data_IF_860700752232
#
_entry.id   IF_860700752232
#
_cell.length_a   1.000
_cell.length_b   1.000
_cell.length_c   1.000
_cell.angle_alpha   90.00
_cell.angle_beta   90.00
_cell.angle_gamma   90.00
#
_symmetry.space_group_name_H-M   'P 1'
#
loop_
_entity.id
_entity.type
_entity.pdbx_description
1 polymer ?
#
# COMPACT_ATOMS: atom_id res chain seq x y z
N UNK A 1 -10.60 -25.77 -9.50
CA UNK A 1 -10.93 -25.33 -8.25
C UNK A 1 -11.52 -24.34 -8.04
N UNK A 2 -12.24 -23.63 -8.93
CA UNK A 2 -13.52 -22.56 -8.16
C UNK A 2 -15.04 -23.41 -7.79
N UNK A 3 -14.92 -24.24 -8.65
CA UNK A 3 -16.18 -25.40 -8.35
C UNK A 3 -15.89 -25.72 -6.30
N UNK A 4 -15.08 -25.95 -5.59
CA UNK A 4 -14.73 -26.43 -4.47
C UNK A 4 -14.91 -24.81 -3.90
N UNK A 5 -14.60 -23.98 -4.38
CA UNK A 5 -14.62 -22.27 -3.42
C UNK A 5 -16.35 -21.94 -3.47
N UNK A 6 -17.40 -22.35 -4.87
CA UNK A 6 -18.75 -21.94 -4.64
C UNK A 6 -19.26 -23.17 -3.50
N UNK A 7 -18.90 -24.52 -3.78
CA UNK A 7 -19.38 -25.24 -3.13
C UNK A 7 -19.20 -25.13 -1.68
N UNK A 8 -17.79 -24.27 -0.97
CA UNK A 8 -17.51 -24.29 0.52
C UNK A 8 -18.50 -22.80 0.81
N UNK A 9 -18.58 -22.23 -0.26
CA UNK A 9 -19.48 -20.92 0.27
C UNK A 9 -20.78 -20.94 0.58
N UNK A 10 -21.08 -22.19 -0.27
CA UNK A 10 -22.57 -22.67 -0.17
C UNK A 10 -22.86 -23.27 1.08
N UNK A 11 -21.68 -24.50 1.41
CA UNK A 11 -22.03 -25.50 1.42
C UNK A 11 -21.99 -25.09 2.96
N UNK A 12 -21.20 -24.81 4.00
CA UNK A 12 -20.59 -23.86 5.34
C UNK A 12 -22.12 -23.32 5.77
N UNK A 13 -22.70 -22.20 5.63
CA UNK A 13 -23.87 -21.16 5.72
C UNK A 13 -24.95 -22.20 5.66
N UNK A 14 -24.87 -23.28 4.76
CA UNK A 14 -26.51 -24.11 4.68
C UNK A 14 -26.44 -25.44 5.22
N UNK A 15 -25.46 -26.01 5.61
CA UNK A 15 -25.14 -27.25 5.95
C UNK A 15 -24.68 -27.38 7.75
N UNK A 16 -23.61 -26.26 8.04
CA UNK A 16 -22.96 -26.03 9.16
C UNK A 16 -23.71 -25.37 9.74
N UNK A 17 -24.12 -24.31 9.54
CA UNK A 17 -24.58 -23.14 10.46
C UNK A 17 -25.73 -23.39 11.81
N UNK A 18 -26.83 -24.14 10.54
CA UNK A 18 -28.03 -24.63 11.53
C UNK A 18 -28.25 -25.47 12.39
N UNK A 19 -27.25 -26.15 11.89
CA UNK A 19 -26.88 -27.25 13.43
C UNK A 19 -26.03 -27.04 14.35
N UNK A 20 -25.84 -25.82 14.19
CA UNK A 20 -24.58 -25.34 15.46
C UNK A 20 -25.57 -24.63 16.21
N UNK A 21 -26.90 -23.50 15.74
CA UNK A 21 -27.66 -22.45 16.65
C UNK A 21 -28.75 -23.10 17.29
N UNK A 22 -28.83 -22.89 18.74
CA UNK A 22 -29.64 -22.73 19.54
C UNK A 22 -30.34 -20.76 18.94
N UNK A 23 -31.60 -20.23 19.74
CA UNK A 23 -31.92 -19.10 19.47
C UNK A 23 -31.15 -17.94 20.11
N UNK A 24 -30.81 -16.64 19.46
CA UNK A 24 -30.23 -15.37 19.55
C UNK A 24 -30.40 -15.28 20.53
N UNK A 25 -29.82 -14.72 21.45
CA UNK A 25 -29.84 -14.63 23.53
C UNK A 25 -29.00 -14.18 23.82
N UNK A 26 -27.50 -14.47 23.60
CA UNK A 26 -26.64 -14.08 24.79
C UNK A 26 -25.61 -13.14 23.80
N UNK A 27 -25.54 -11.97 24.08
CA UNK A 27 -24.67 -10.72 23.78
C UNK A 27 -23.26 -11.50 24.03
N UNK A 28 -22.58 -11.59 23.16
CA UNK A 28 -20.72 -11.98 23.37
C UNK A 28 -20.05 -11.04 23.93
N UNK A 29 -19.44 -11.39 24.98
CA UNK A 29 -18.50 -10.36 25.64
C UNK A 29 -17.03 -10.44 24.34
N UNK A 30 -16.77 -10.94 23.13
CA UNK A 30 -15.45 -10.75 22.26
C UNK A 30 -15.96 -9.16 22.18
N UNK A 31 -14.35 -8.97 21.75
CA UNK A 31 -14.08 -8.02 20.95
C UNK A 31 -14.12 -8.23 19.40
N UNK A 32 -15.38 -7.66 18.99
CA UNK A 32 -15.35 -8.54 17.25
C UNK A 32 -14.52 -7.26 16.46
N UNK A 33 -14.19 -6.34 16.72
CA UNK A 33 -13.24 -5.01 15.96
C UNK A 33 -11.52 -6.02 16.25
N UNK A 34 -10.98 -6.49 17.25
CA UNK A 34 -9.59 -6.95 17.64
C UNK A 34 -10.24 -8.41 16.52
N UNK A 35 -10.90 -9.28 16.55
CA UNK A 35 -11.05 -10.60 15.69
C UNK A 35 -11.06 -10.29 14.50
N UNK A 36 -11.80 -9.20 14.27
CA UNK A 36 -11.85 -8.64 12.59
C UNK A 36 -10.45 -7.78 11.89
N UNK A 37 -9.94 -7.27 12.93
CA UNK A 37 -8.04 -7.09 12.60
C UNK A 37 -7.42 -7.88 12.44
N UNK A 38 -7.39 -9.10 13.37
CA UNK A 38 -6.66 -10.24 13.49
C UNK A 38 -7.20 -11.33 11.97
N UNK A 39 -8.42 -11.45 12.00
CA UNK A 39 -8.53 -12.29 10.83
C UNK A 39 -8.22 -11.59 9.28
N UNK A 40 -7.98 -10.03 9.19
CA UNK A 40 -7.91 -9.60 8.35
C UNK A 40 -5.95 -9.24 8.00
N UNK A 41 -5.65 -9.46 9.08
CA UNK A 41 -3.95 -9.75 9.12
C UNK A 41 -3.84 -10.90 8.68
N UNK A 42 -4.24 -12.07 9.60
CA UNK A 42 -4.10 -13.49 8.98
C UNK A 42 -3.95 -13.53 7.54
N UNK A 43 -4.95 -12.93 7.09
CA UNK A 43 -5.54 -12.97 5.15
C UNK A 43 -4.18 -12.21 4.73
N UNK A 44 -3.70 -11.14 5.38
CA UNK A 44 -2.33 -9.99 4.23
C UNK A 44 -0.98 -11.00 4.62
N UNK A 45 -0.92 -12.04 5.30
CA UNK A 45 -0.08 -12.58 6.15
C UNK A 45 0.71 -13.41 5.36
N UNK A 46 -0.71 -14.03 4.75
CA UNK A 46 -0.20 -15.46 4.06
C UNK A 46 -0.56 -15.44 2.42
N UNK A 47 -1.48 -14.09 2.04
CA UNK A 47 -1.05 -13.62 0.49
C UNK A 47 0.05 -13.08 0.03
N UNK A 48 0.56 -12.26 0.73
CA UNK A 48 1.62 -11.14 1.14
C UNK A 48 3.11 -12.54 0.63
N UNK A 49 3.04 -13.96 1.09
CA UNK A 49 3.66 -14.87 0.61
C UNK A 49 3.82 -15.51 -0.71
N UNK A 50 2.86 -15.44 -1.35
CA UNK A 50 2.41 -15.80 -2.60
C UNK A 50 2.27 -15.28 -3.44
N UNK A 51 2.10 -13.57 -3.49
CA UNK A 51 2.16 -12.70 -4.23
C UNK A 51 3.41 -12.11 -4.63
N UNK A 52 4.15 -12.45 -5.82
CA UNK A 52 5.37 -12.10 -6.37
C UNK A 52 5.44 -10.28 -6.85
N UNK A 53 4.26 -9.82 -7.49
CA UNK A 53 4.13 -8.81 -7.62
C UNK A 53 3.73 -7.33 -6.34
N UNK A 54 4.85 -6.37 -6.37
CA UNK A 54 4.63 -5.69 -5.61
C UNK A 54 3.52 -4.87 -5.19
N UNK A 55 2.63 -4.36 -7.11
CA UNK A 55 1.90 -3.70 -7.13
C UNK A 55 0.55 -4.40 -6.67
N UNK A 56 0.24 -5.83 -7.36
CA UNK A 56 -0.69 -6.42 -7.14
C UNK A 56 -0.82 -6.99 -5.45
N UNK A 57 0.16 -7.02 -4.55
CA UNK A 57 0.23 -7.38 -2.99
C UNK A 57 0.13 -5.86 -2.77
N UNK A 58 0.73 -4.97 -2.73
CA UNK A 58 0.06 -3.41 -1.87
C UNK A 58 -1.68 -3.30 -2.14
N UNK A 59 -1.82 -3.44 -3.57
CA UNK A 59 -3.44 -3.38 -3.58
C UNK A 59 -4.01 -4.03 -3.05
N UNK A 60 -4.18 -5.24 -2.71
CA UNK A 60 -4.82 -6.55 -2.19
C UNK A 60 -4.64 -6.03 -0.56
N UNK A 61 -3.60 -5.96 -0.05
CA UNK A 61 -3.10 -5.59 1.13
C UNK A 61 -4.35 -4.20 1.56
N UNK A 62 -3.89 -3.19 0.77
CA UNK A 62 -4.43 -1.93 1.07
C UNK A 62 -6.33 -2.84 1.08
N UNK A 63 -6.69 -2.88 -0.21
CA UNK A 63 -8.05 -3.79 0.04
C UNK A 63 -8.27 -4.69 1.73
N UNK A 64 -7.94 -5.06 1.93
CA UNK A 64 -7.89 -6.31 2.90
C UNK A 64 -8.25 -5.29 3.60
N UNK A 65 -7.01 -4.31 4.66
CA UNK A 65 -7.12 -3.18 5.60
C UNK A 65 -8.21 -2.72 5.49
N UNK A 66 -8.72 -2.02 4.81
CA UNK A 66 -10.33 -1.10 4.41
C UNK A 66 -10.97 -1.93 5.22
N UNK A 67 -11.02 -2.99 5.54
CA UNK A 67 -12.28 -3.89 5.78
C UNK A 67 -11.98 -3.54 7.55
N UNK A 68 -10.95 -3.02 8.19
CA UNK A 68 -10.22 -2.56 9.69
C UNK A 68 -11.15 -1.37 10.36
N UNK A 69 -12.34 -0.76 9.27
CA UNK A 69 -12.70 0.68 9.22
C UNK A 69 -11.77 1.38 8.69
N UNK A 70 -11.81 2.45 9.57
CA UNK A 70 -10.66 4.21 9.10
C UNK A 70 -9.51 3.76 9.98
N UNK A 71 -8.63 2.99 9.29
CA UNK A 71 -6.98 3.06 9.83
C UNK A 71 -6.14 4.36 9.83
N UNK A 72 -6.30 5.20 10.90
CA UNK A 72 -5.52 6.41 10.99
C UNK A 72 -4.07 6.29 11.17
N UNK A 73 -3.34 6.07 9.94
CA UNK A 73 -2.30 5.88 9.98
C UNK A 73 -1.26 7.13 11.40
N UNK A 74 -0.37 6.14 12.03
CA UNK A 74 0.22 7.13 12.86
C UNK A 74 1.39 7.77 12.34
N UNK A 75 0.85 9.26 12.24
CA UNK A 75 1.52 10.25 11.27
C UNK A 75 2.90 10.37 11.58
N UNK A 76 3.57 9.84 13.25
CA UNK A 76 4.68 10.62 13.20
C UNK A 76 5.57 9.41 12.58
N UNK A 77 5.14 7.70 12.78
CA UNK A 77 5.39 6.62 11.88
C UNK A 77 6.04 6.93 10.66
N UNK A 78 4.78 7.74 9.77
CA UNK A 78 4.54 7.84 8.44
C UNK A 78 5.71 8.83 8.31
N UNK A 79 5.86 9.85 9.02
CA UNK A 79 6.66 10.92 8.62
C UNK A 79 8.06 10.31 8.71
N UNK A 80 8.41 9.71 9.88
CA UNK A 80 9.82 9.41 10.68
C UNK A 80 10.11 8.67 8.90
N UNK A 81 9.12 7.32 8.68
CA UNK A 81 9.42 6.18 7.41
C UNK A 81 9.95 7.38 6.33
N UNK A 82 9.20 8.83 6.08
CA UNK A 82 9.06 9.39 4.70
C UNK A 82 10.76 10.33 4.76
N UNK A 83 10.86 10.46 5.92
CA UNK A 83 12.77 11.14 5.92
C UNK A 83 13.52 10.46 5.89
N UNK A 84 13.46 9.32 6.49
CA UNK A 84 14.11 7.94 6.38
C UNK A 84 13.93 7.55 4.51
N UNK A 85 13.24 7.32 3.94
CA UNK A 85 13.15 7.50 2.76
C UNK A 85 13.53 8.48 2.18
N UNK A 86 13.66 9.75 2.08
CA UNK A 86 14.00 10.83 1.07
C UNK A 86 15.49 10.70 1.87
N UNK A 87 16.02 10.41 2.70
CA UNK A 87 17.23 10.65 3.09
C UNK A 87 17.63 9.54 2.29
N UNK A 88 17.44 8.31 2.00
CA UNK A 88 17.45 7.09 1.29
C UNK A 88 17.83 7.76 -0.38
N UNK A 89 17.25 8.18 -0.81
CA UNK A 89 17.16 8.92 -1.97
C UNK A 89 18.44 9.77 -2.15
N UNK A 90 18.37 10.69 -1.18
CA UNK A 90 19.89 12.06 -1.07
C UNK A 90 20.86 10.55 -1.54
N UNK A 91 21.16 9.75 -0.98
CA UNK A 91 22.51 8.89 -1.38
C UNK A 91 22.39 8.23 -2.46
N UNK A 92 21.07 7.83 -2.72
CA UNK A 92 21.01 7.26 -4.08
C UNK A 92 21.55 8.44 -5.35
N UNK A 93 21.49 9.52 -5.42
CA UNK A 93 21.57 10.55 -5.99
C UNK A 93 22.94 10.89 -6.17
N UNK A 94 23.78 10.50 -5.24
CA UNK A 94 25.33 10.56 -4.57
C UNK A 94 25.93 9.35 -5.53
N UNK A 95 24.92 8.38 -6.12
CA UNK A 95 25.81 7.29 -6.89
C UNK A 95 26.53 7.62 -7.93
N UNK A 96 27.49 7.16 -8.10
CA UNK A 96 28.14 6.63 -9.60
C UNK A 96 27.21 6.97 -10.67
N UNK A 97 26.37 6.09 -10.82
CA UNK A 97 24.97 5.99 -11.80
C UNK A 97 24.63 6.77 -11.78
N UNK A 98 23.86 7.28 -10.95
CA UNK A 98 23.12 8.49 -11.37
C UNK A 98 23.58 10.01 -11.66
N UNK A 99 25.42 10.19 -11.09
CA UNK A 99 26.38 11.23 -11.67
C UNK A 99 26.80 11.25 -13.02
N UNK A 100 26.53 9.87 -13.45
CA UNK A 100 27.24 9.66 -14.95
C UNK A 100 25.88 10.03 -15.68
N UNK A 101 24.91 9.39 -15.61
CA UNK A 101 23.49 9.33 -16.58
C UNK A 101 22.92 10.82 -16.46
N UNK A 102 23.07 11.20 -15.24
CA UNK A 102 22.60 12.83 -15.21
C UNK A 102 23.35 13.85 -14.88
N UNK A 103 22.80 14.93 -15.51
CA UNK A 103 23.66 16.80 -15.25
C UNK A 103 23.84 16.59 -13.45
N UNK A 104 24.58 17.19 -13.14
CA UNK A 104 24.78 18.02 -12.03
C UNK A 104 23.19 19.36 -11.52
N UNK A 105 23.16 19.48 -12.58
CA UNK A 105 21.86 20.27 -12.78
C UNK A 105 20.51 19.66 -12.37
N UNK A 106 20.30 18.96 -13.07
CA UNK A 106 19.25 17.70 -12.96
C UNK A 106 19.44 17.21 -11.55
N UNK A 107 20.14 16.70 -11.06
CA UNK A 107 20.64 16.09 -9.39
C UNK A 107 20.15 17.18 -8.70
N UNK A 108 20.82 18.74 -8.70
CA UNK A 108 20.26 19.50 -7.82
C UNK A 108 19.16 19.62 -7.42
N UNK A 109 18.29 20.12 -9.17
CA UNK A 109 17.00 20.49 -9.20
C UNK A 109 15.94 19.46 -7.84
N UNK A 110 16.21 18.55 -8.33
CA UNK A 110 15.71 16.86 -7.81
C UNK A 110 16.23 16.98 -6.24
N UNK A 111 16.87 17.46 -5.86
CA UNK A 111 17.39 17.33 -4.20
C UNK A 111 16.44 18.49 -3.45
N UNK A 112 16.42 19.96 -3.93
CA UNK A 112 15.80 20.86 -3.83
C UNK A 112 13.90 20.31 -3.80
N UNK A 113 13.41 19.24 -4.51
CA UNK A 113 12.09 19.07 -4.71
C UNK A 113 12.08 18.14 -3.40
N UNK A 114 13.16 17.27 -3.35
CA UNK A 114 12.84 16.38 -1.61
C UNK A 114 13.08 17.27 -0.54
N UNK A 115 13.66 18.12 -0.55
CA UNK A 115 13.63 19.74 0.77
C UNK A 115 12.39 20.29 1.07
N UNK A 116 11.24 20.12 -0.06
CA UNK A 116 10.20 20.44 0.29
C UNK A 116 9.13 19.81 1.08
N UNK A 117 9.32 18.06 0.59
CA UNK A 117 8.95 16.98 1.10
C UNK A 117 8.84 17.03 2.40
N UNK A 118 10.49 16.72 2.87
CA UNK A 118 10.84 16.32 4.07
C UNK A 118 11.53 17.92 4.69
N UNK A 119 10.85 18.00 6.11
CA UNK A 119 12.03 18.76 7.26
C UNK A 119 12.90 19.00 7.56
N UNK A 120 13.54 17.38 7.52
CA UNK A 120 14.83 17.00 7.64
C UNK A 120 15.68 16.81 6.46
N UNK A 121 15.18 16.66 5.50
CA UNK A 121 16.23 17.00 4.45
C UNK A 121 17.60 17.49 4.61
N UNK A 122 18.73 16.67 4.09
CA UNK A 122 19.80 17.60 4.39
C UNK A 122 20.56 18.23 3.47
N UNK A 123 19.82 18.80 2.53
CA UNK A 123 20.52 19.46 1.27
C UNK A 123 19.80 20.98 1.42
N UNK A 124 19.80 21.43 2.43
CA UNK A 124 19.33 23.33 2.62
C UNK A 124 20.47 24.09 2.28
N UNK A 125 21.51 23.75 1.50
CA UNK A 125 22.67 24.42 0.76
C UNK A 125 21.98 25.04 -0.65
N UNK A 126 21.01 24.21 -0.74
CA UNK A 126 21.11 24.89 -2.26
C UNK A 126 19.84 25.80 -2.90
N UNK A 127 19.33 26.19 -1.74
CA UNK A 127 18.48 26.95 -1.83
C UNK A 127 18.75 28.30 -2.40
N UNK A 128 20.06 28.74 -2.16
CA UNK A 128 20.54 30.13 -2.64
C UNK A 128 21.10 30.20 -4.10
N UNK A 129 21.28 28.86 -4.90
CA UNK A 129 21.69 28.83 -6.01
C UNK A 129 20.90 29.34 -7.01
N UNK A 130 19.84 29.06 -6.60
CA UNK A 130 18.10 29.04 -7.80
C UNK A 130 17.77 30.43 -7.25
N UNK A 131 17.85 31.12 -6.97
CA UNK A 131 17.42 32.70 -6.37
C UNK A 131 17.38 33.57 -7.31
N UNK A 132 18.23 33.51 -8.53
CA UNK A 132 18.83 34.55 -9.33
C UNK A 132 18.04 34.99 -10.66
N UNK A 133 17.10 33.92 -10.81
CA UNK A 133 16.61 33.83 -12.10
C UNK A 133 15.38 34.92 -12.40
N UNK A 134 15.72 35.84 -12.55
CA UNK A 134 14.78 37.28 -12.65
C UNK A 134 13.61 37.01 -13.74
N UNK A 135 12.79 37.30 -12.67
CA UNK A 135 11.29 37.77 -13.21
C UNK A 135 11.21 38.36 -14.30
N UNK A 136 11.11 37.54 -16.23
CA UNK A 136 10.95 38.40 -17.22
C UNK A 136 11.47 37.88 -18.47
N UNK A 137 11.03 37.27 -19.31
CA UNK A 137 11.48 36.86 -20.66
C UNK A 137 10.07 35.97 -21.45
N UNK A 138 10.41 36.88 -23.02
CA UNK A 138 9.28 36.07 -23.47
C UNK A 138 10.59 34.86 -23.96
N UNK A 139 9.69 33.65 -24.07
CA UNK A 139 10.81 32.37 -24.42
C UNK A 139 10.80 31.94 -25.83
N UNK A 140 11.80 31.94 -25.88
CA UNK A 140 12.30 31.59 -27.35
C UNK A 140 12.63 30.24 -27.55
N UNK A 141 12.23 29.64 -28.95
CA UNK A 141 12.22 27.67 -29.76
C UNK A 141 13.86 27.52 -28.59
N UNK A 142 14.36 27.95 -28.84
CA UNK A 142 15.47 27.62 -27.92
C UNK A 142 15.27 27.14 -26.34
N UNK A 143 14.81 28.48 -26.05
CA UNK A 143 14.76 27.61 -24.54
C UNK A 143 13.68 26.69 -24.13
N UNK A 144 12.68 26.72 -25.33
CA UNK A 144 11.85 25.33 -25.13
C UNK A 144 12.26 23.74 -25.22
N UNK A 145 13.35 23.95 -26.24
CA UNK A 145 13.78 22.88 -26.09
C UNK A 145 14.81 22.67 -24.79
N UNK A 146 15.54 23.20 -24.62
CA UNK A 146 16.22 23.37 -23.48
C UNK A 146 15.21 22.84 -22.11
N UNK A 147 14.31 23.22 -22.19
CA UNK A 147 13.43 23.23 -20.91
C UNK A 147 12.18 21.55 -21.39
N UNK A 148 12.11 21.52 -22.34
CA UNK A 148 11.88 20.07 -22.66
C UNK A 148 13.01 18.79 -22.02
N UNK A 149 14.10 19.28 -22.73
CA UNK A 149 14.84 17.99 -22.66
C UNK A 149 15.29 17.90 -20.79
N UNK A 150 15.28 19.49 -20.05
CA UNK A 150 15.66 19.26 -18.48
C UNK A 150 13.86 18.54 -17.68
N UNK A 151 12.53 18.73 -18.40
CA UNK A 151 11.72 18.21 -17.76
C UNK A 151 12.43 16.40 -17.79
N UNK A 152 11.81 15.84 -19.49
CA UNK A 152 12.66 15.24 -19.40
C UNK A 152 13.57 13.89 -18.52
N UNK A 153 14.75 14.37 -18.29
CA UNK A 153 15.66 14.41 -17.72
C UNK A 153 14.91 14.18 -16.38
N UNK A 154 14.47 14.98 -15.70
CA UNK A 154 13.61 15.05 -14.32
C UNK A 154 12.41 14.01 -13.95
N UNK A 155 11.89 13.41 -15.34
CA UNK A 155 10.85 13.25 -15.07
C UNK A 155 11.47 11.49 -14.94
N UNK A 156 12.60 11.14 -16.22
CA UNK A 156 13.91 10.36 -16.02
C UNK A 156 13.95 9.48 -15.00
N UNK A 157 14.61 10.55 -14.32
CA UNK A 157 15.02 10.42 -12.64
C UNK A 157 14.50 10.03 -11.87
N UNK A 158 13.39 10.67 -11.74
CA UNK A 158 11.85 10.26 -11.05
C UNK A 158 11.30 9.29 -10.96
N UNK A 159 11.57 8.25 -12.24
CA UNK A 159 10.71 7.04 -12.48
C UNK A 159 11.75 6.13 -11.99
N UNK A 160 13.19 6.37 -12.07
CA UNK A 160 14.65 5.28 -10.92
C UNK A 160 14.19 5.69 -9.83
N UNK A 161 14.25 6.68 -9.30
CA UNK A 161 14.23 6.96 -7.93
C UNK A 161 12.72 6.29 -7.04
N UNK A 162 11.75 6.51 -8.33
CA UNK A 162 9.97 5.75 -7.42
C UNK A 162 10.12 4.61 -7.45
N UNK A 163 10.77 3.97 -8.87
CA UNK A 163 11.36 2.01 -8.32
C UNK A 163 11.84 1.54 -7.45
N UNK A 164 12.90 2.41 -7.18
CA UNK A 164 13.80 1.87 -6.40
C UNK A 164 13.19 1.81 -4.83
N UNK A 165 12.17 3.17 -4.19
CA UNK A 165 11.83 3.36 -3.56
C UNK A 165 10.19 2.76 -3.18
N UNK A 166 9.16 2.02 -3.96
CA UNK A 166 8.96 0.87 -4.27
C UNK A 166 9.14 -0.34 -4.04
N UNK A 167 10.39 -0.45 -3.58
CA UNK A 167 11.13 -2.04 -4.10
C UNK A 167 11.55 -1.71 -2.60
N UNK A 168 12.06 -0.87 -1.94
CA UNK A 168 12.58 -0.60 -0.78
C UNK A 168 11.58 -0.74 0.12
N UNK A 169 10.63 -0.30 0.48
CA UNK A 169 9.18 -0.31 0.87
C UNK A 169 8.53 -1.52 0.80
N UNK A 170 8.52 -2.38 -0.38
CA UNK A 170 8.29 -3.44 -0.15
C UNK A 170 8.59 -4.57 0.74
N UNK A 171 10.66 -4.51 0.49
CA UNK A 171 10.83 -5.39 1.56
C UNK A 171 10.89 -5.02 2.69
N UNK A 172 10.39 -3.21 2.83
CA UNK A 172 10.32 -3.67 4.37
C UNK A 172 9.15 -3.91 5.27
N UNK A 173 8.08 -4.22 3.82
CA UNK A 173 7.04 -4.59 4.48
C UNK A 173 7.58 -6.16 4.93
N UNK A 174 8.28 -6.92 4.12
CA UNK A 174 8.56 -8.27 3.94
C UNK A 174 9.44 -8.15 5.15
N UNK A 175 10.28 -7.44 5.64
CA UNK A 175 11.12 -7.90 6.80
C UNK A 175 10.45 -7.53 7.92
N UNK A 176 9.04 -6.72 7.92
CA UNK A 176 7.38 -6.77 9.07
C UNK A 176 7.70 -8.09 9.07
N UNK A 177 6.66 -8.68 8.12
CA UNK A 177 6.20 -9.71 8.04
C UNK A 177 6.80 -10.95 8.53
N UNK A 178 8.36 -10.60 8.56
CA UNK A 178 8.99 -11.98 8.90
C UNK A 178 9.23 -11.63 10.67
N UNK A 179 8.95 -10.74 10.94
CA UNK A 179 9.03 -9.87 12.40
C UNK A 179 7.74 -9.94 12.91
N UNK A 180 6.46 -10.73 12.41
CA UNK A 180 5.32 -10.62 12.98
C UNK A 180 4.49 -9.21 12.98
N UNK A 181 5.04 -8.30 12.80
CA UNK A 181 5.17 -6.67 12.43
C UNK A 181 3.37 -6.70 11.40
N UNK A 182 2.55 -6.38 11.73
CA UNK A 182 0.77 -6.66 10.85
C UNK A 182 0.32 -5.29 10.80
N UNK A 183 1.13 -4.01 11.07
CA UNK A 183 0.46 -2.70 11.05
C UNK A 183 1.61 -2.24 9.89
N UNK A 184 1.06 -1.64 7.94
CA UNK A 184 1.92 -1.59 7.37
C UNK A 184 0.73 -0.32 6.97
N UNK A 185 0.59 0.37 7.63
CA UNK A 185 -0.47 2.02 7.97
C UNK A 185 0.48 2.83 7.65
N UNK A 186 1.40 2.61 7.94
CA UNK A 186 2.94 4.04 7.81
C UNK A 186 3.29 3.53 6.50
N UNK A 187 3.80 2.55 5.98
CA UNK A 187 4.13 2.18 4.61
C UNK A 187 3.36 2.51 3.41
N UNK A 188 2.05 2.14 3.38
CA UNK A 188 0.69 2.50 2.53
C UNK A 188 0.50 4.05 2.42
N UNK A 189 0.69 4.92 4.11
CA UNK A 189 0.70 6.06 3.66
C UNK A 189 2.05 6.86 2.41
N UNK A 190 2.95 6.63 3.07
CA UNK A 190 3.96 6.74 2.22
C UNK A 190 4.17 6.49 0.70
N UNK A 191 3.67 4.93 0.50
CA UNK A 191 3.56 4.43 -0.57
C UNK A 191 2.84 5.72 -2.03
N UNK A 192 1.73 6.08 -0.94
CA UNK A 192 0.73 6.51 -1.70
C UNK A 192 0.85 8.03 -2.18
N UNK A 193 1.41 8.66 -1.06
CA UNK A 193 2.33 10.16 -1.00
C UNK A 193 3.52 10.24 -2.15
N UNK A 194 4.09 9.17 -2.35
CA UNK A 194 5.28 9.13 -3.23
C UNK A 194 4.32 8.37 -4.89
N UNK A 195 3.69 8.13 -4.92
CA UNK A 195 2.85 7.67 -5.99
C UNK A 195 2.10 8.62 -6.65
N UNK A 196 1.75 9.98 -6.05
CA UNK A 196 0.72 10.82 -5.94
C UNK A 196 2.04 11.84 -6.54
N UNK A 197 3.07 11.83 -6.12
CA UNK A 197 4.32 12.52 -6.40
C UNK A 197 4.70 12.04 -7.96
N UNK A 198 5.00 10.99 -8.19
CA UNK A 198 5.34 10.09 -9.24
C UNK A 198 4.82 10.99 -10.25
N UNK A 199 3.49 10.42 -10.59
CA UNK A 199 2.52 10.94 -11.37
C UNK A 199 1.79 12.50 -11.75
N UNK A 200 2.30 13.53 -10.35
CA UNK A 200 2.43 14.84 -10.11
C UNK A 200 3.60 15.68 -11.37
N UNK A 201 4.77 14.54 -11.11
CA UNK A 201 5.85 14.70 -12.23
C UNK A 201 5.61 14.52 -13.46
N UNK A 202 4.85 13.60 -13.96
CA UNK A 202 4.62 13.12 -15.27
C UNK A 202 3.36 13.52 -16.13
N UNK A 203 2.83 14.30 -15.14
CA UNK A 203 1.40 14.76 -15.46
C UNK A 203 0.65 13.44 -16.23
N UNK A 204 0.67 12.57 -15.41
CA UNK A 204 -0.20 11.12 -15.96
C UNK A 204 -0.81 10.86 -14.77
N UNK A 205 -2.01 10.50 -15.79
CA UNK A 205 -3.59 9.74 -14.38
C UNK A 205 -2.98 8.59 -13.63
N UNK A 206 -3.26 8.27 -12.34
CA UNK A 206 -2.98 7.16 -11.63
C UNK A 206 -4.22 6.02 -12.67
N UNK A 207 -3.32 4.83 -12.83
CA UNK A 207 -4.30 3.82 -12.88
C UNK A 207 -4.53 3.31 -11.65
N UNK A 208 -5.48 2.66 -11.63
CA UNK A 208 -6.15 1.64 -10.12
C UNK A 208 -5.39 0.16 -10.60
N UNK A 209 -4.25 0.02 -9.85
CA UNK A 209 -3.67 -2.08 -9.87
C UNK A 209 -5.16 -3.02 -9.92
N UNK A 210 -5.31 -3.80 -11.01
CA UNK A 210 -6.43 -4.60 -11.46
C UNK A 210 -5.96 -6.03 -10.54
N UNK A 211 -6.50 -6.10 -8.98
CA UNK A 211 -6.17 -6.95 -8.73
C UNK A 211 -6.82 -8.58 -9.14
N UNK A 212 -6.48 -9.78 -9.36
CA UNK A 212 -6.41 -10.56 -10.03
C UNK A 212 -7.90 -11.14 -8.98
N UNK A 213 -9.11 -11.78 -9.35
CA UNK A 213 -9.95 -12.21 -8.39
C UNK A 213 -9.66 -13.63 -8.19
N UNK A 214 -8.90 -14.81 -8.53
CA UNK A 214 -8.02 -15.16 -8.31
C UNK A 214 -7.35 -15.59 -6.58
N UNK A 215 -6.76 -14.15 -6.40
CA UNK A 215 -6.22 -13.40 -5.09
C UNK A 215 -6.78 -13.48 -4.06
N UNK A 216 -8.29 -12.56 -4.60
CA UNK A 216 -9.46 -12.01 -3.93
C UNK A 216 -10.20 -13.01 -3.19
N UNK A 217 -10.56 -14.04 -4.61
CA UNK A 217 -10.72 -15.42 -3.65
C UNK A 217 -10.20 -16.32 -2.72
N UNK A 218 -8.93 -15.83 -2.84
CA UNK A 218 -7.95 -16.88 -2.11
C UNK A 218 -7.79 -15.97 -0.68
N UNK A 219 -7.52 -14.65 -0.76
CA UNK A 219 -7.84 -13.58 1.10
C UNK A 219 -9.42 -14.11 1.09
N UNK A 220 -10.33 -13.94 1.01
CA UNK A 220 -11.49 -14.99 1.56
C UNK A 220 -11.29 -16.09 2.15
N UNK A 221 -10.76 -16.90 1.87
CA UNK A 221 -10.89 -18.20 2.31
C UNK A 221 -9.94 -18.15 2.99
N UNK A 222 -8.81 -17.38 3.71
CA UNK A 222 -7.80 -17.45 4.57
C UNK A 222 -8.46 -16.63 5.69
N UNK A 223 -9.26 -15.70 4.93
CA UNK A 223 -10.38 -15.02 6.64
C UNK A 223 -11.40 -15.81 7.09
N UNK A 224 -11.94 -16.71 6.12
CA UNK A 224 -12.68 -17.88 6.20
C UNK A 224 -12.32 -18.55 7.72
N UNK A 225 -11.08 -19.25 7.16
CA UNK A 225 -10.37 -20.31 7.98
C UNK A 225 -9.89 -20.02 9.07
N UNK A 226 -9.53 -18.59 9.30
CA UNK A 226 -9.23 -18.16 10.67
C UNK A 226 -10.56 -17.74 11.51
N UNK A 227 -11.72 -17.49 10.90
CA UNK A 227 -12.69 -17.27 11.78
C UNK A 227 -13.31 -18.86 12.24
N UNK A 228 -13.07 -19.78 11.71
CA UNK A 228 -13.29 -21.00 11.96
C UNK A 228 -12.44 -22.17 12.58
N UNK A 229 -10.88 -21.69 12.84
CA UNK A 229 -10.14 -22.00 13.51
C UNK A 229 -10.40 -21.06 15.16
N UNK A 230 -10.75 -20.32 14.80
CA UNK A 230 -10.98 -19.46 16.30
C UNK A 230 -12.12 -20.07 16.94
N UNK A 231 -13.51 -20.46 16.09
CA UNK A 231 -14.21 -20.80 16.72
C UNK A 231 -14.51 -22.35 17.34
N UNK A 232 -13.42 -23.02 16.62
CA UNK A 232 -13.86 -24.52 16.98
C UNK A 232 -12.69 -24.60 18.20
N UNK A 233 -11.83 -23.67 18.30
CA UNK A 233 -11.04 -23.74 19.72
C UNK A 233 -11.65 -23.15 20.71
N UNK A 234 -12.80 -22.61 20.29
CA UNK A 234 -13.53 -21.85 21.61
C UNK A 234 -13.45 -20.79 22.36
N UNK A 235 -12.08 -19.88 21.58
CA UNK A 235 -11.52 -18.68 20.95
C UNK A 235 -12.59 -17.71 20.87
N UNK A 236 -13.49 -17.75 20.15
CA UNK A 236 -14.04 -16.78 19.82
C UNK A 236 -15.61 -17.32 20.24
N UNK A 237 -17.01 -16.66 20.14
CA UNK A 237 -18.27 -17.24 20.35
C UNK A 237 -18.81 -16.99 19.11
N UNK A 238 -20.27 -18.28 19.22
CA UNK A 238 -20.48 -18.82 18.06
C UNK A 238 -21.40 -16.85 17.25
N UNK A 239 -21.86 -15.92 18.00
CA UNK A 239 -22.04 -15.11 18.00
C UNK A 239 -21.14 -14.14 17.04
N UNK A 240 -19.67 -14.17 17.56
CA UNK A 240 -18.72 -13.22 16.83
C UNK A 240 -18.61 -14.11 15.56
N UNK A 241 -17.97 -15.30 15.70
CA UNK A 241 -17.88 -15.95 14.49
C UNK A 241 -19.17 -15.52 12.98
N UNK A 242 -20.24 -15.76 13.44
CA UNK A 242 -21.75 -15.77 12.66
C UNK A 242 -21.40 -14.26 12.27
N UNK A 243 -21.08 -13.46 12.88
CA UNK A 243 -20.71 -12.20 12.60
C UNK A 243 -19.86 -11.65 11.19
N UNK A 244 -18.70 -12.09 11.86
CA UNK A 244 -17.61 -12.49 10.76
C UNK A 244 -17.72 -13.26 9.38
N UNK A 245 -18.61 -14.44 9.60
CA UNK A 245 -19.09 -14.87 8.40
C UNK A 245 -19.74 -14.03 6.96
N UNK A 246 -20.78 -13.40 8.05
CA UNK A 246 -21.79 -12.54 7.12
C UNK A 246 -21.17 -11.42 6.29
N UNK A 247 -20.02 -11.03 7.32
CA UNK A 247 -19.21 -9.87 6.57
C UNK A 247 -18.60 -9.98 5.29
N UNK A 248 -17.60 -11.48 5.33
CA UNK A 248 -16.75 -11.99 4.29
C UNK A 248 -17.48 -12.52 3.08
N UNK A 249 -18.79 -13.11 3.66
CA UNK A 249 -19.57 -13.33 2.78
C UNK A 249 -20.21 -12.24 1.80
N UNK A 250 -20.47 -11.22 1.99
CA UNK A 250 -20.90 -9.58 1.36
C UNK A 250 -19.43 -9.44 0.99
N UNK A 251 -18.43 -9.20 1.54
CA UNK A 251 -17.38 -9.10 0.34
C UNK A 251 -17.07 -9.45 -0.47
N UNK A 252 -17.42 -10.82 -0.38
CA UNK A 252 -17.28 -11.97 -1.82
C UNK A 252 -18.25 -11.59 -2.94
N UNK A 253 -20.14 -11.31 -2.60
CA UNK A 253 -20.69 -11.27 -2.84
C UNK A 253 -20.36 -9.78 -3.94
N UNK A 254 -20.01 -8.93 -3.22
CA UNK A 254 -19.70 -7.55 -3.82
C UNK A 254 -18.77 -7.63 -5.40
N UNK A 255 -17.76 -8.25 -4.59
CA UNK A 255 -16.54 -8.65 -5.39
C UNK A 255 -16.98 -9.26 -6.73
N UNK A 256 -18.00 -9.99 -6.33
CA UNK A 256 -18.52 -10.56 -8.05
C UNK A 256 -18.98 -10.14 -8.49
N UNK A 257 -19.78 -9.30 -8.17
CA UNK A 257 -20.60 -8.31 -8.77
C UNK A 257 -20.38 -7.06 -9.84
N UNK A 258 -18.97 -6.46 -8.65
CA UNK A 258 -18.16 -6.14 -9.53
C UNK A 258 -17.74 -6.34 -11.18
N UNK A 259 -18.10 -7.51 -11.85
CA UNK A 259 -17.29 -7.92 -13.08
C UNK A 259 -18.51 -7.82 -14.51
#
# INVERSE_FOLDING_TARGET
MAAIVILLSLIVPTLILPKLLPALGVESSDDINQVRNEMVDYAILHMAQEIEDSKVRSSLTKQLQSQKGLQIPDHNKSSKLMDDIITWQETLLDTPTIKTQFSPTIVDYFRIYLENISKHSTSKRIRRLFSKRGRGRRTDSVEMEEFTLLRNDLSRLEDILYQETMERLSELEKERLENKTIDFSDIEEVKHILENRHYRIRNDIQEDTIIPNELLIEAFQLEYQFVLNQAKSDMISKETSNKLFKEINNAQVLQLQKQ
#
